data_IF_123651295670
#
_entry.id   IF_123651295670
#
_cell.length_a   1.000
_cell.length_b   1.000
_cell.length_c   1.000
_cell.angle_alpha   90.00
_cell.angle_beta   90.00
_cell.angle_gamma   90.00
#
_symmetry.space_group_name_H-M   'P 1'
#
loop_
_entity.id
_entity.type
_entity.pdbx_description
1 polymer ?
#
# COMPACT_ATOMS: atom_id res chain seq x y z
N UNK A 1 11.03 21.10 -13.41
CA UNK A 1 10.38 19.89 -12.64
C UNK A 1 12.23 18.72 -13.48
N UNK A 2 12.01 18.56 -14.31
CA UNK A 2 12.53 17.27 -14.96
C UNK A 2 14.32 17.56 -14.95
N UNK A 3 14.48 18.45 -14.75
CA UNK A 3 16.22 18.92 -14.17
C UNK A 3 16.18 18.58 -12.75
N UNK A 4 15.59 18.67 -11.86
CA UNK A 4 15.55 18.27 -10.67
C UNK A 4 15.59 17.02 -10.62
N UNK A 5 15.05 16.04 -11.17
CA UNK A 5 15.41 14.71 -11.38
C UNK A 5 15.80 13.81 -12.28
N UNK A 6 16.51 14.46 -13.48
CA UNK A 6 17.84 13.77 -13.95
C UNK A 6 18.47 14.31 -13.22
N UNK A 7 19.05 15.49 -12.16
CA UNK A 7 20.28 15.43 -11.06
C UNK A 7 20.53 14.37 -10.71
N UNK A 8 19.20 14.36 -9.64
CA UNK A 8 18.63 13.29 -7.83
C UNK A 8 19.39 11.75 -9.23
N UNK A 9 18.92 11.34 -10.01
CA UNK A 9 19.09 10.30 -11.15
C UNK A 9 20.44 10.06 -11.59
N UNK A 10 21.33 11.14 -11.13
CA UNK A 10 22.76 10.38 -11.27
C UNK A 10 22.60 10.15 -10.25
N UNK A 11 22.61 9.76 -9.29
CA UNK A 11 23.20 9.42 -7.77
C UNK A 11 21.95 8.31 -6.88
N UNK A 12 20.31 8.34 -7.96
CA UNK A 12 19.59 7.05 -7.50
C UNK A 12 19.43 6.17 -8.80
N UNK A 13 20.34 5.17 -8.77
CA UNK A 13 20.19 4.51 -9.99
C UNK A 13 18.65 4.07 -10.58
N UNK A 14 17.76 3.54 -9.17
CA UNK A 14 16.22 3.36 -9.32
C UNK A 14 15.49 4.32 -10.19
N UNK A 15 15.75 5.27 -9.64
CA UNK A 15 15.26 6.91 -10.15
C UNK A 15 15.23 6.72 -11.61
N UNK A 16 16.57 6.59 -11.87
CA UNK A 16 17.22 6.74 -12.98
C UNK A 16 16.66 5.76 -14.30
N UNK A 17 16.12 4.59 -13.60
CA UNK A 17 15.40 3.41 -14.56
C UNK A 17 14.10 3.96 -14.58
N UNK A 18 13.74 4.31 -13.30
CA UNK A 18 12.18 4.62 -13.33
C UNK A 18 11.91 5.81 -14.65
N UNK A 19 12.66 6.91 -14.70
CA UNK A 19 12.64 7.80 -15.43
C UNK A 19 12.89 7.33 -17.09
N UNK A 20 13.35 6.46 -17.49
CA UNK A 20 13.95 5.75 -18.92
C UNK A 20 12.56 5.18 -18.64
N UNK A 21 12.04 4.47 -18.08
CA UNK A 21 10.61 3.73 -18.09
C UNK A 21 9.54 4.63 -18.70
N UNK A 22 9.53 5.56 -18.44
CA UNK A 22 8.14 6.51 -18.85
C UNK A 22 8.38 6.78 -20.34
N UNK A 23 9.85 6.86 -20.73
CA UNK A 23 9.67 7.43 -21.87
C UNK A 23 8.98 6.10 -22.78
N UNK A 24 9.19 4.91 -22.45
CA UNK A 24 8.26 3.93 -22.99
C UNK A 24 7.12 3.67 -22.90
N UNK A 25 6.30 4.33 -22.04
CA UNK A 25 4.67 4.55 -21.70
C UNK A 25 3.78 4.87 -22.93
N UNK A 26 4.72 5.30 -24.15
CA UNK A 26 3.41 6.04 -24.96
C UNK A 26 2.72 7.26 -24.35
N UNK A 27 2.06 8.02 -24.90
CA UNK A 27 1.45 9.33 -24.68
C UNK A 27 0.65 8.15 -24.10
N UNK A 28 -1.00 8.88 -23.38
CA UNK A 28 -1.92 8.23 -22.88
C UNK A 28 -2.81 8.55 -23.67
N UNK A 29 -3.83 7.59 -23.70
CA UNK A 29 -4.72 7.49 -24.90
C UNK A 29 -5.71 8.52 -24.91
N UNK A 30 -5.72 9.38 -23.96
CA UNK A 30 -6.51 10.63 -23.69
C UNK A 30 -5.86 11.96 -22.89
N UNK A 31 -5.77 13.16 -23.04
CA UNK A 31 -5.67 14.03 -22.45
C UNK A 31 -5.81 13.97 -21.38
N UNK A 32 -5.06 13.90 -20.06
CA UNK A 32 -5.06 13.81 -18.74
C UNK A 32 -5.60 15.04 -17.86
N UNK A 33 -6.93 15.00 -17.74
CA UNK A 33 -7.31 15.85 -16.85
C UNK A 33 -7.55 15.94 -15.33
N UNK A 34 -7.54 17.69 -15.04
CA UNK A 34 -7.28 17.38 -13.49
C UNK A 34 -8.84 18.20 -13.61
N UNK A 35 -9.39 17.91 -12.25
CA UNK A 35 -10.62 18.48 -11.70
C UNK A 35 -10.65 20.09 -12.08
N UNK A 36 -11.15 20.98 -12.14
CA UNK A 36 -11.07 22.24 -12.22
C UNK A 36 -10.84 22.77 -10.15
N UNK A 37 -10.58 24.19 -10.38
CA UNK A 37 -10.34 24.28 -8.93
C UNK A 37 -11.24 24.13 -7.49
N UNK A 38 -12.68 24.62 -8.16
CA UNK A 38 -13.84 24.28 -7.63
C UNK A 38 -14.62 23.29 -7.22
N UNK A 39 -14.01 22.15 -7.90
CA UNK A 39 -14.25 21.00 -7.85
C UNK A 39 -13.51 20.08 -7.32
N UNK A 40 -11.61 20.43 -7.16
CA UNK A 40 -11.28 19.67 -6.57
C UNK A 40 -11.18 19.43 -5.08
N UNK A 41 -11.82 19.90 -4.29
CA UNK A 41 -11.63 20.02 -3.13
C UNK A 41 -12.83 19.01 -2.37
N UNK A 42 -13.84 18.65 -3.44
CA UNK A 42 -15.08 17.41 -2.78
C UNK A 42 -14.27 16.27 -3.81
N UNK A 43 -13.89 16.34 -4.53
CA UNK A 43 -12.71 14.61 -4.92
C UNK A 43 -11.64 14.21 -4.00
N UNK A 44 -11.25 15.74 -3.08
CA UNK A 44 -10.28 15.54 -2.24
C UNK A 44 -10.65 14.83 -1.36
N UNK A 45 -11.90 15.51 -0.55
CA UNK A 45 -12.64 14.63 0.53
C UNK A 45 -13.09 13.40 0.46
N UNK A 46 -13.40 13.22 -1.13
CA UNK A 46 -13.98 11.75 -1.13
C UNK A 46 -12.81 10.88 -0.97
N UNK A 47 -11.60 11.19 -1.47
CA UNK A 47 -10.75 10.44 -1.02
C UNK A 47 -9.98 10.63 0.57
N UNK A 48 -10.95 11.42 1.39
CA UNK A 48 -9.84 11.10 2.88
C UNK A 48 -8.87 12.19 3.12
N UNK A 49 -8.92 13.03 2.11
CA UNK A 49 -7.51 13.81 2.31
C UNK A 49 -7.59 14.42 3.34
N UNK A 50 -6.62 14.88 4.20
CA UNK A 50 -7.02 15.92 5.17
C UNK A 50 -7.64 17.04 4.89
N UNK A 51 -8.30 17.63 5.37
CA UNK A 51 -8.88 18.95 5.61
C UNK A 51 -7.52 20.23 5.31
N UNK A 52 -6.48 20.18 6.63
CA UNK A 52 -5.46 21.21 6.18
C UNK A 52 -4.97 21.09 4.60
N UNK A 53 -4.86 19.77 4.37
CA UNK A 53 -4.10 19.92 2.66
C UNK A 53 -4.50 20.23 1.72
N UNK A 54 -6.16 20.23 1.26
CA UNK A 54 -6.83 20.90 0.36
C UNK A 54 -6.86 22.22 -0.21
N UNK A 55 -6.50 23.21 0.66
CA UNK A 55 -5.97 24.89 -0.42
C UNK A 55 -4.58 24.05 -0.80
N UNK A 56 -3.87 23.60 -0.09
CA UNK A 56 -2.45 23.72 -0.42
C UNK A 56 -2.42 22.73 -1.78
N UNK A 57 -3.20 21.87 -1.39
CA UNK A 57 -3.33 20.80 -3.08
C UNK A 57 -3.90 21.93 -3.95
N UNK A 58 -4.85 22.78 -4.03
CA UNK A 58 -5.88 23.19 -4.77
C UNK A 58 -4.35 24.61 -5.47
N UNK A 59 -3.77 24.80 -4.75
CA UNK A 59 -2.70 26.20 -4.78
C UNK A 59 -1.89 25.06 -6.30
N UNK A 60 -1.86 23.87 -5.47
CA UNK A 60 -0.59 23.43 -6.30
C UNK A 60 -0.80 23.14 -7.55
N UNK A 61 -2.23 22.36 -7.63
CA UNK A 61 -2.81 22.35 -9.12
C UNK A 61 -2.67 23.19 -10.14
N UNK A 62 -2.33 24.51 -9.73
CA UNK A 62 -2.31 25.38 -11.11
C UNK A 62 -0.50 25.29 -11.54
N UNK A 63 0.23 24.92 -10.26
CA UNK A 63 1.72 24.67 -10.55
C UNK A 63 1.97 23.74 -11.36
N UNK A 64 1.14 22.63 -11.16
CA UNK A 64 1.24 21.27 -11.94
C UNK A 64 0.56 21.16 -13.37
N UNK A 65 -0.32 22.28 -13.57
CA UNK A 65 -1.05 22.58 -14.84
C UNK A 65 -0.07 23.87 -15.94
N UNK A 66 0.44 24.66 -15.05
CA UNK A 66 1.01 25.58 -15.76
C UNK A 66 3.01 25.32 -16.00
N UNK A 67 3.88 23.94 -15.38
CA UNK A 67 4.76 23.50 -15.95
C UNK A 67 4.78 22.15 -17.25
N UNK A 68 5.20 22.61 -18.21
CA UNK A 68 5.25 21.90 -19.41
C UNK A 68 6.01 20.27 -18.51
N UNK A 69 6.72 20.29 -17.87
CA UNK A 69 7.47 19.09 -17.01
C UNK A 69 6.39 18.39 -16.45
N UNK A 70 5.68 19.25 -15.40
CA UNK A 70 5.13 18.53 -14.87
C UNK A 70 3.84 17.93 -15.32
N UNK A 71 3.75 18.94 -16.36
CA UNK A 71 1.99 18.16 -17.00
C UNK A 71 2.62 16.65 -18.21
N UNK A 72 4.04 16.89 -18.78
CA UNK A 72 4.39 16.02 -19.09
C UNK A 72 4.34 14.30 -17.97
N UNK A 73 5.01 14.58 -16.93
CA UNK A 73 5.54 13.76 -16.19
C UNK A 73 4.42 12.99 -15.18
N UNK A 74 2.96 14.29 -15.09
CA UNK A 74 1.49 13.45 -15.22
C UNK A 74 0.82 12.57 -15.75
N UNK A 75 0.99 12.99 -16.91
CA UNK A 75 0.64 12.16 -18.27
C UNK A 75 1.39 11.05 -17.87
N UNK A 76 2.19 10.54 -18.31
CA UNK A 76 3.02 9.20 -18.10
C UNK A 76 2.88 8.56 -17.01
N UNK A 77 2.94 9.03 -15.64
CA UNK A 77 2.27 8.32 -14.21
C UNK A 77 1.18 7.97 -14.73
N UNK A 78 0.37 8.86 -14.74
CA UNK A 78 -1.04 8.36 -15.09
C UNK A 78 -1.30 7.10 -16.38
N UNK A 79 -0.31 7.28 -17.45
CA UNK A 79 -0.55 6.36 -18.25
C UNK A 79 -0.09 4.78 -17.95
N UNK A 80 1.32 5.28 -17.02
CA UNK A 80 1.33 4.16 -16.70
C UNK A 80 0.69 3.44 -15.57
N UNK A 81 -0.18 4.60 -14.95
CA UNK A 81 -0.95 3.65 -13.49
C UNK A 81 -2.01 3.00 -14.10
N UNK A 82 -2.58 3.39 -15.33
CA UNK A 82 -3.94 2.74 -16.20
C UNK A 82 -3.40 2.03 -17.21
N UNK A 83 -1.97 1.34 -17.66
CA UNK A 83 -1.26 0.38 -18.63
C UNK A 83 -1.90 -1.07 -17.49
N UNK A 84 -2.64 -1.87 -18.19
CA UNK A 84 -2.88 -2.95 -17.90
C UNK A 84 -3.86 -3.24 -16.35
N UNK A 85 -4.77 -1.81 -16.42
CA UNK A 85 -6.04 -1.54 -15.59
C UNK A 85 -6.49 -3.42 -14.84
N UNK A 86 -6.37 -3.50 -14.00
CA UNK A 86 -6.88 -4.97 -13.10
C UNK A 86 -6.10 -5.93 -13.25
N UNK A 87 -5.31 -6.17 -14.02
CA UNK A 87 -4.49 -7.44 -13.94
C UNK A 87 -3.47 -7.33 -12.65
N UNK A 88 -3.71 -8.26 -12.08
CA UNK A 88 -3.09 -8.89 -10.41
C UNK A 88 -1.26 -9.34 -11.29
N UNK A 89 -0.60 -8.60 -10.33
CA UNK A 89 0.45 -9.02 -10.21
C UNK A 89 1.93 -8.23 -11.66
N UNK A 90 1.36 -7.38 -12.05
CA UNK A 90 1.92 -6.02 -12.67
C UNK A 90 2.52 -5.27 -12.15
N UNK A 91 3.86 -5.39 -12.30
CA UNK A 91 4.47 -4.56 -11.02
C UNK A 91 4.35 -2.51 -11.47
N UNK A 92 4.09 -1.88 -10.81
CA UNK A 92 3.59 0.06 -11.30
C UNK A 92 4.69 0.43 -10.29
N UNK A 93 5.71 1.20 -10.82
CA UNK A 93 6.59 1.69 -9.78
C UNK A 93 6.41 3.28 -9.70
N UNK A 94 6.19 3.57 -8.45
CA UNK A 94 5.80 5.52 -8.65
C UNK A 94 6.70 5.88 -7.71
N UNK A 95 7.69 6.13 -7.71
CA UNK A 95 8.75 6.36 -6.08
C UNK A 95 8.31 7.39 -5.88
N UNK A 96 8.98 7.77 -4.32
CA UNK A 96 8.57 9.00 -3.75
C UNK A 96 9.95 9.78 -4.42
N UNK A 97 9.31 11.37 -4.79
CA UNK A 97 9.99 12.00 -5.57
C UNK A 97 11.15 13.16 -4.84
N UNK A 98 12.44 13.33 -5.72
CA UNK A 98 13.08 14.20 -4.29
C UNK A 98 12.85 15.21 -3.99
N UNK A 99 13.61 15.46 -2.76
CA UNK A 99 13.35 16.49 -2.04
C UNK A 99 13.45 18.12 -2.66
N UNK A 100 14.42 18.11 -3.49
CA UNK A 100 14.74 19.01 -4.25
C UNK A 100 13.23 19.99 -5.20
N UNK A 101 12.75 19.06 -5.01
CA UNK A 101 10.62 19.62 -5.73
C UNK A 101 9.64 19.96 -4.23
N UNK A 102 10.30 20.21 -3.52
CA UNK A 102 9.94 20.40 -2.36
C UNK A 102 8.10 19.98 -2.24
N UNK A 103 6.78 20.98 -2.02
CA UNK A 103 5.72 20.51 -1.52
C UNK A 103 4.94 20.16 -3.00
N UNK A 104 5.86 20.48 -4.58
CA UNK A 104 4.77 19.94 -5.30
C UNK A 104 5.63 18.59 -5.49
N UNK A 105 7.12 17.71 -4.96
CA UNK A 105 7.40 16.29 -5.01
C UNK A 105 7.07 15.77 -4.25
N UNK A 106 6.28 16.25 -2.87
CA UNK A 106 5.60 15.40 -1.96
C UNK A 106 4.35 14.89 -2.10
N UNK A 107 3.78 16.16 -3.12
CA UNK A 107 2.35 15.99 -2.95
C UNK A 107 2.20 15.40 -4.76
N UNK A 108 2.59 15.48 -5.43
CA UNK A 108 2.55 14.95 -7.02
C UNK A 108 1.79 14.03 -7.20
N UNK A 109 1.53 12.97 -6.32
CA UNK A 109 1.31 11.78 -7.07
C UNK A 109 -0.33 11.80 -6.39
N UNK A 110 -0.99 12.48 -5.54
CA UNK A 110 -1.84 13.04 -5.40
C UNK A 110 -2.44 13.60 -6.51
N UNK A 111 -1.88 14.31 -7.29
CA UNK A 111 -2.83 14.61 -8.71
C UNK A 111 -2.58 13.14 -10.12
N UNK A 112 -1.69 12.54 -9.88
CA UNK A 112 -1.52 11.54 -10.26
C UNK A 112 -2.76 10.47 -10.42
N UNK A 113 -3.25 10.31 -8.98
CA UNK A 113 -4.27 9.38 -8.31
C UNK A 113 -5.73 10.08 -8.46
N UNK A 114 -5.82 11.07 -8.46
CA UNK A 114 -6.74 11.99 -8.51
C UNK A 114 -7.69 11.82 -9.97
N UNK A 115 -6.22 12.36 -11.36
CA UNK A 115 -6.46 12.32 -12.50
C UNK A 115 -7.04 10.82 -12.97
N UNK A 116 -6.04 9.77 -12.54
CA UNK A 116 -6.99 8.45 -12.48
C UNK A 116 -8.89 7.84 -12.17
N UNK A 117 -8.81 8.82 -11.37
CA UNK A 117 -9.45 8.46 -10.51
C UNK A 117 -10.76 8.29 -11.66
N UNK A 118 -11.27 8.98 -12.07
CA UNK A 118 -12.59 8.55 -13.35
C UNK A 118 -12.62 7.04 -14.01
N UNK A 119 -11.21 6.29 -14.55
CA UNK A 119 -10.90 5.09 -15.00
C UNK A 119 -11.03 3.85 -14.28
N UNK A 120 -10.62 4.37 -13.12
CA UNK A 120 -10.56 3.50 -11.60
C UNK A 120 -12.02 3.52 -11.24
N UNK A 121 -12.89 4.18 -11.07
CA UNK A 121 -14.04 4.07 -10.99
C UNK A 121 -15.24 3.98 -11.86
N UNK A 122 -14.77 3.86 -12.99
CA UNK A 122 -15.36 2.69 -14.13
C UNK A 122 -15.05 1.66 -14.06
N UNK A 123 -13.84 1.38 -14.03
CA UNK A 123 -13.47 -0.15 -13.35
C UNK A 123 -14.07 -0.79 -12.47
N UNK A 124 -14.24 -0.52 -11.42
CA UNK A 124 -14.70 -0.82 -10.41
C UNK A 124 -16.76 -0.78 -10.12
N UNK A 125 -17.26 -0.12 -11.42
CA UNK A 125 -19.00 -0.31 -11.73
C UNK A 125 -18.99 -1.01 -12.59
N UNK A 126 -18.13 -1.38 -13.67
CA UNK A 126 -18.22 -2.31 -14.86
C UNK A 126 -18.19 -3.90 -14.06
N UNK A 127 -17.55 -4.00 -13.01
CA UNK A 127 -17.10 -4.91 -12.28
C UNK A 127 -17.94 -5.33 -11.15
N UNK A 128 -19.54 -3.99 -11.19
CA UNK A 128 -20.37 -4.52 -10.17
C UNK A 128 -19.51 -4.07 -8.46
N UNK A 129 -18.52 -3.73 -8.44
CA UNK A 129 -18.19 -3.12 -6.81
C UNK A 129 -18.74 -2.28 -6.67
N UNK A 130 -19.64 -2.78 -5.09
CA UNK A 130 -20.51 -1.93 -4.24
C UNK A 130 -19.65 -0.09 -4.34
N UNK A 131 -20.08 0.88 -4.31
CA UNK A 131 -19.87 2.03 -4.20
C UNK A 131 -19.16 2.09 -2.98
N UNK A 132 -19.54 2.18 -1.72
CA UNK A 132 -18.86 2.06 -0.15
C UNK A 132 -17.67 1.12 -0.01
N UNK A 133 -17.40 0.01 -1.34
CA UNK A 133 -16.73 -0.45 -1.37
C UNK A 133 -15.25 0.06 -1.67
N UNK A 134 -15.33 0.93 -2.88
CA UNK A 134 -14.92 1.51 -3.99
C UNK A 134 -14.31 2.86 -3.33
N UNK A 135 -14.98 3.60 -2.47
CA UNK A 135 -15.25 4.72 -1.94
C UNK A 135 -13.61 4.34 -0.65
N UNK A 136 -14.28 3.00 0.00
CA UNK A 136 -13.13 2.82 1.22
C UNK A 136 -11.82 2.78 1.14
N UNK A 137 -11.57 2.01 -0.30
CA UNK A 137 -10.76 1.62 -1.13
C UNK A 137 -9.94 2.65 -1.45
N UNK A 138 -10.41 3.53 -2.12
CA UNK A 138 -9.59 4.83 -2.77
C UNK A 138 -8.97 5.61 -1.72
N UNK A 139 -10.06 5.77 -0.73
CA UNK A 139 -9.76 7.05 0.60
C UNK A 139 -8.63 6.32 1.39
N UNK A 140 -8.32 4.90 1.51
CA UNK A 140 -6.72 4.51 1.27
C UNK A 140 -5.56 5.58 1.23
N UNK A 141 -5.67 6.36 0.23
CA UNK A 141 -4.59 7.44 -0.26
C UNK A 141 -4.98 8.76 1.04
N UNK A 142 -5.93 9.37 1.70
CA UNK A 142 -5.93 9.83 2.14
C UNK A 142 -5.53 9.79 3.86
N UNK A 143 -6.11 8.84 4.10
CA UNK A 143 -5.57 7.64 5.56
C UNK A 143 -4.16 7.82 5.38
N UNK A 144 -3.52 7.22 4.48
CA UNK A 144 -1.79 7.24 4.64
C UNK A 144 -1.69 8.76 4.87
N UNK A 145 -2.09 9.91 3.97
CA UNK A 145 -1.37 11.32 4.22
C UNK A 145 -1.71 11.83 5.29
N UNK A 146 -2.83 11.42 6.50
CA UNK A 146 -3.23 11.79 7.68
C UNK A 146 -2.21 11.12 8.38
N UNK A 147 -1.90 9.84 8.29
CA UNK A 147 -0.57 9.47 9.19
C UNK A 147 0.77 10.17 8.76
N UNK A 148 1.34 9.97 7.51
CA UNK A 148 2.57 11.00 7.45
C UNK A 148 2.20 12.55 7.76
N UNK A 149 1.17 13.36 7.96
CA UNK A 149 0.95 14.62 8.82
C UNK A 149 1.13 14.15 10.34
N UNK A 150 0.38 13.20 10.78
CA UNK A 150 0.71 13.06 12.50
C UNK A 150 1.79 12.87 12.57
N UNK A 151 2.82 12.16 12.06
CA UNK A 151 4.40 11.28 12.27
C UNK A 151 5.17 13.01 11.94
N UNK A 152 5.17 13.23 10.77
CA UNK A 152 6.10 14.12 10.32
C UNK A 152 5.85 15.69 10.21
N UNK A 153 4.42 15.63 10.32
CA UNK A 153 4.06 17.24 10.64
C UNK A 153 3.78 18.35 9.19
N UNK A 154 4.12 17.50 8.14
CA UNK A 154 4.46 17.85 7.09
C UNK A 154 3.22 16.89 6.03
N UNK A 155 2.68 17.49 4.79
CA UNK A 155 1.75 16.97 3.88
C UNK A 155 2.71 16.18 2.70
N UNK A 156 2.03 14.79 1.90
CA UNK A 156 2.25 14.48 1.32
C UNK A 156 2.13 12.13 1.27
N UNK A 157 2.54 11.76 0.37
CA UNK A 157 2.18 11.11 -0.22
C UNK A 157 3.69 10.31 0.03
N UNK A 158 3.79 9.29 1.68
CA UNK A 158 4.76 8.70 1.80
C UNK A 158 5.36 7.55 0.55
N UNK A 159 4.23 6.60 0.64
CA UNK A 159 4.30 5.52 -0.27
C UNK A 159 3.71 5.52 -1.64
N UNK A 160 3.63 6.27 -2.72
CA UNK A 160 3.24 6.34 -3.52
C UNK A 160 2.77 4.45 -3.94
N UNK A 161 3.76 3.98 -4.25
CA UNK A 161 3.86 2.79 -5.18
C UNK A 161 2.48 1.72 -4.39
N UNK A 162 2.22 2.05 -2.77
CA UNK A 162 1.54 1.10 -2.09
C UNK A 162 0.06 1.28 -2.66
N UNK A 163 -0.17 2.97 -3.35
CA UNK A 163 -1.40 3.71 -3.64
C UNK A 163 -1.76 2.89 -5.03
N UNK A 164 -0.80 2.66 -5.69
CA UNK A 164 -0.86 1.81 -7.45
C UNK A 164 -1.69 0.59 -7.22
N UNK A 165 -2.06 -0.02 -6.27
CA UNK A 165 -2.44 -1.59 -6.03
C UNK A 165 -3.98 -0.90 -6.05
N UNK A 166 -4.44 -0.15 -4.91
CA UNK A 166 -6.07 0.61 -5.29
C UNK A 166 -6.45 1.33 -6.13
N UNK A 167 -5.57 2.16 -6.92
CA UNK A 167 -5.65 2.71 -8.22
C UNK A 167 -5.99 1.73 -9.65
N UNK A 168 -5.37 0.62 -9.26
CA UNK A 168 -5.11 -0.35 -10.38
C UNK A 168 -6.37 -1.21 -9.89
N UNK A 169 -7.29 -1.39 -9.71
CA UNK A 169 -8.18 -2.47 -9.12
C UNK A 169 -7.56 -3.66 -8.81
N UNK A 170 -6.47 -3.75 -8.06
CA UNK A 170 -5.64 -4.65 -7.65
C UNK A 170 -6.08 -5.15 -5.72
N UNK A 171 -6.18 -4.13 -5.13
CA UNK A 171 -6.48 -3.77 -3.74
C UNK A 171 -7.83 -3.52 -3.61
N UNK A 172 -8.61 -3.89 -2.52
CA UNK A 172 -9.30 -3.66 -1.73
C UNK A 172 -9.90 -3.70 -0.44
N UNK A 173 -10.84 -2.73 0.12
CA UNK A 173 -10.85 -2.63 1.49
C UNK A 173 -12.10 -3.35 1.98
N UNK A 174 -12.03 -4.39 2.60
CA UNK A 174 -13.13 -5.85 3.07
C UNK A 174 -13.08 -5.27 4.51
N UNK A 175 -13.87 -4.76 5.33
CA UNK A 175 -14.21 -4.50 6.61
C UNK A 175 -12.51 -3.96 7.35
N UNK A 176 -12.54 -4.98 8.16
CA UNK A 176 -11.00 -4.19 8.29
C UNK A 176 -9.41 -4.67 7.86
N UNK A 177 -9.83 -5.65 7.04
CA UNK A 177 -8.28 -6.07 6.07
C UNK A 177 -8.43 -5.16 4.97
N UNK A 178 -7.43 -5.16 4.11
CA UNK A 178 -7.60 -5.23 2.77
C UNK A 178 -7.23 -6.65 1.90
N UNK A 179 -7.33 -7.09 0.68
CA UNK A 179 -7.34 -7.65 0.62
C UNK A 179 -6.34 -7.51 -1.06
N UNK A 180 -5.22 -7.89 -1.69
CA UNK A 180 -4.77 -7.90 -2.94
C UNK A 180 -4.98 -9.04 -3.57
N UNK A 181 -5.56 -9.10 -4.74
CA UNK A 181 -5.30 -9.89 -5.91
C UNK A 181 -4.13 -9.78 -6.70
N UNK A 182 -3.01 -10.93 -6.43
CA UNK A 182 -2.01 -10.79 -6.05
C UNK A 182 -1.56 -12.34 -6.63
N UNK A 183 -0.29 -12.75 -7.75
CA UNK A 183 0.23 -13.92 -7.94
C UNK A 183 1.05 -14.83 -6.67
N UNK A 184 0.78 -15.87 -6.46
CA UNK A 184 1.59 -16.57 -5.40
C UNK A 184 2.62 -17.12 -6.33
N UNK A 185 4.04 -16.80 -5.18
CA UNK A 185 5.03 -16.98 -5.73
C UNK A 185 5.86 -18.16 -5.12
N UNK A 186 6.42 -18.95 -5.99
CA UNK A 186 7.25 -19.96 -5.41
C UNK A 186 7.55 -20.66 -4.16
N UNK A 187 8.04 -19.58 -3.36
CA UNK A 187 8.31 -19.96 -2.01
C UNK A 187 7.40 -20.74 -1.37
N UNK A 188 6.13 -19.65 -1.53
CA UNK A 188 4.85 -19.58 -0.91
C UNK A 188 4.14 -20.71 -1.68
N UNK A 189 4.23 -21.07 -2.46
CA UNK A 189 3.33 -22.53 -3.26
C UNK A 189 4.33 -23.45 -2.66
N UNK A 190 5.50 -23.49 -2.42
CA UNK A 190 6.08 -24.94 -1.85
C UNK A 190 5.62 -25.03 -0.47
N UNK A 191 5.49 -24.09 0.40
CA UNK A 191 5.03 -24.03 1.82
C UNK A 191 3.20 -24.92 1.44
N UNK A 192 2.61 -24.03 0.73
CA UNK A 192 1.40 -24.53 0.19
C UNK A 192 1.38 -25.82 0.00
N UNK A 193 1.83 -26.55 -0.76
CA UNK A 193 2.24 -28.12 -1.45
C UNK A 193 2.67 -28.74 -0.16
N UNK A 194 3.72 -28.63 0.47
CA UNK A 194 4.35 -29.22 1.92
C UNK A 194 2.76 -29.07 2.69
N UNK A 195 1.76 -28.77 2.80
CA UNK A 195 0.60 -28.70 3.44
C UNK A 195 -0.16 -29.66 3.26
N UNK A 196 -0.06 -30.32 1.87
CA UNK A 196 -1.03 -30.96 1.17
C UNK A 196 -2.08 -29.50 0.20
N UNK A 197 -1.84 -28.60 0.07
CA UNK A 197 -2.59 -27.56 -0.76
C UNK A 197 -2.35 -27.87 -1.90
N UNK A 198 -3.14 -27.77 -2.98
CA UNK A 198 -3.08 -27.67 -4.74
C UNK A 198 -2.27 -26.64 -5.44
N UNK A 199 -2.46 -25.31 -4.66
CA UNK A 199 -1.73 -23.95 -5.28
C UNK A 199 -0.38 -23.92 -6.00
N UNK A 200 -0.04 -23.62 -6.85
CA UNK A 200 1.26 -23.58 -7.13
C UNK A 200 1.65 -22.16 -7.59
N UNK A 201 2.92 -21.84 -7.80
CA UNK A 201 3.45 -20.72 -8.11
C UNK A 201 2.63 -20.52 -9.49
N UNK A 202 2.73 -19.18 -9.20
CA UNK A 202 1.70 -18.68 -10.59
C UNK A 202 0.16 -18.71 -11.03
N UNK A 203 -0.18 -19.18 -9.83
CA UNK A 203 -1.55 -19.12 -9.36
C UNK A 203 -1.97 -17.50 -8.71
N UNK A 204 -3.11 -17.27 -8.99
CA UNK A 204 -3.65 -16.33 -8.09
C UNK A 204 -4.07 -16.53 -6.81
N UNK A 205 -3.81 -15.55 -5.40
CA UNK A 205 -4.29 -15.75 -4.10
C UNK A 205 -4.45 -14.71 -3.62
N UNK A 206 -4.95 -14.23 -2.78
CA UNK A 206 -5.11 -13.19 -1.94
C UNK A 206 -4.10 -12.85 -1.00
N UNK A 207 -3.55 -11.41 -0.93
CA UNK A 207 -2.67 -11.00 -0.01
C UNK A 207 -3.30 -10.20 1.02
N UNK A 208 -3.09 -10.52 1.93
CA UNK A 208 -3.72 -9.16 3.20
C UNK A 208 -2.85 -8.69 3.68
N UNK A 209 -3.45 -7.09 4.02
CA UNK A 209 -2.97 -6.44 4.55
C UNK A 209 -3.51 -6.04 5.24
N UNK A 210 -2.95 -4.89 6.36
CA UNK A 210 -3.26 -4.50 7.71
C UNK A 210 -3.11 -3.34 7.73
N UNK A 211 -4.18 -2.24 7.36
CA UNK A 211 -4.26 -0.60 7.44
C UNK A 211 -3.99 -0.29 8.94
N UNK A 212 -3.57 0.46 9.03
CA UNK A 212 -3.70 1.68 10.07
C UNK A 212 -4.71 2.47 10.43
N UNK A 213 -5.25 2.64 11.59
CA UNK A 213 -6.77 3.71 12.09
C UNK A 213 -7.82 3.31 11.62
N UNK A 214 -7.99 2.02 11.17
CA UNK A 214 -9.36 1.12 10.93
C UNK A 214 -10.21 0.53 12.61
N UNK A 215 -9.20 0.66 13.51
CA UNK A 215 -10.12 0.22 14.71
C UNK A 215 -8.99 -0.92 15.09
N UNK A 216 -9.25 -1.89 16.37
CA UNK A 216 -8.69 -2.64 16.67
C UNK A 216 -9.09 -3.87 15.93
N UNK A 217 -7.84 -4.48 15.69
CA UNK A 217 -7.32 -5.74 14.98
C UNK A 217 -8.20 -7.30 15.92
N UNK A 218 -9.35 -6.84 16.09
CA UNK A 218 -9.84 -8.44 17.02
C UNK A 218 -10.25 -9.05 15.76
N UNK A 219 -10.29 -10.36 16.49
CA UNK A 219 -10.15 -11.74 15.81
C UNK A 219 -11.71 -11.70 15.36
N UNK A 220 -12.87 -11.42 15.77
CA UNK A 220 -14.41 -10.93 14.76
C UNK A 220 -14.43 -10.21 13.88
N UNK A 221 -13.40 -9.04 14.10
CA UNK A 221 -13.25 -7.68 12.89
C UNK A 221 -12.83 -8.65 11.71
N UNK A 222 -11.37 -9.26 11.95
CA UNK A 222 -10.56 -10.10 10.99
C UNK A 222 -11.36 -11.35 10.23
N UNK A 223 -11.98 -12.26 11.26
CA UNK A 223 -12.87 -12.99 10.41
C UNK A 223 -14.44 -12.65 9.66
N UNK A 224 -15.31 -11.24 9.87
CA UNK A 224 -16.01 -10.75 9.00
C UNK A 224 -15.18 -10.23 7.70
N UNK A 225 -13.72 -9.60 7.68
CA UNK A 225 -13.23 -9.20 6.43
C UNK A 225 -13.08 -10.47 5.69
N UNK A 226 -12.81 -11.53 6.23
CA UNK A 226 -12.16 -12.91 5.40
C UNK A 226 -13.33 -13.34 4.74
N UNK A 227 -15.03 -13.39 5.64
CA UNK A 227 -15.74 -13.81 4.82
C UNK A 227 -16.42 -12.84 4.05
N UNK A 228 -16.16 -11.18 4.08
CA UNK A 228 -16.26 -10.56 2.79
C UNK A 228 -15.90 -11.07 1.99
N UNK A 229 -14.32 -11.22 2.39
CA UNK A 229 -13.26 -11.52 0.44
C UNK A 229 -14.24 -12.72 0.01
N UNK A 230 -14.41 -14.20 0.84
CA UNK A 230 -15.08 -14.87 0.57
C UNK A 230 -16.15 -14.62 -0.54
N UNK A 231 -16.95 -13.85 -0.41
CA UNK A 231 -18.18 -13.24 -1.29
C UNK A 231 -18.22 -12.69 -2.05
N UNK A 232 -17.14 -11.47 -2.06
CA UNK A 232 -16.48 -10.65 -2.84
C UNK A 232 -15.81 -10.93 -3.89
N UNK A 233 -14.65 -11.72 -4.13
CA UNK A 233 -14.24 -12.21 -5.46
C UNK A 233 -14.63 -12.73 -6.31
N UNK A 234 -15.37 -13.86 -5.77
CA UNK A 234 -16.00 -15.06 -6.58
C UNK A 234 -17.33 -14.07 -7.14
N UNK A 235 -17.79 -12.70 -6.75
CA UNK A 235 -19.16 -12.39 -7.24
C UNK A 235 -18.82 -11.31 -8.14
N UNK A 236 -17.58 -10.70 -7.97
CA UNK A 236 -17.05 -9.30 -8.99
C UNK A 236 -15.80 -9.86 -9.75
N UNK A 237 -14.81 -10.59 -9.77
CA UNK A 237 -14.31 -11.56 -10.22
C UNK A 237 -14.37 -13.09 -10.71
N UNK A 238 -15.43 -13.46 -11.57
CA UNK A 238 -15.69 -14.72 -11.87
C UNK A 238 -15.22 -15.41 -12.68
N UNK A 239 -13.88 -14.96 -13.37
CA UNK A 239 -13.14 -15.79 -13.96
C UNK A 239 -12.17 -15.91 -13.50
N UNK A 240 -11.70 -15.37 -12.14
CA UNK A 240 -10.75 -15.84 -11.43
C UNK A 240 -10.61 -16.66 -10.40
N UNK A 241 -9.81 -17.20 -9.85
CA UNK A 241 -9.78 -18.57 -8.75
C UNK A 241 -8.67 -18.19 -7.66
N UNK A 242 -9.58 -17.59 -6.36
CA UNK A 242 -8.14 -17.86 -5.15
C UNK A 242 -8.71 -18.60 -3.99
N UNK A 243 -7.67 -19.55 -4.06
CA UNK A 243 -7.68 -20.16 -2.79
C UNK A 243 -7.34 -20.65 -1.99
N UNK A 244 -6.12 -19.59 -1.70
CA UNK A 244 -5.31 -19.17 -0.77
C UNK A 244 -5.03 -17.90 -0.54
N UNK A 245 -4.94 -17.47 0.36
CA UNK A 245 -4.93 -16.26 1.65
C UNK A 245 -3.47 -16.24 1.80
N UNK A 246 -2.51 -15.16 1.72
CA UNK A 246 -1.32 -15.20 1.62
C UNK A 246 -1.12 -13.81 2.52
N UNK A 247 -0.20 -13.83 3.64
CA UNK A 247 0.52 -12.36 4.25
C UNK A 247 1.80 -12.58 4.30
N UNK A 248 2.44 -11.33 4.40
CA UNK A 248 3.75 -11.20 4.48
C UNK A 248 3.94 -9.69 5.11
N UNK A 249 4.13 -9.82 6.38
CA UNK A 249 4.83 -8.95 7.65
C UNK A 249 5.10 -9.24 8.90
N UNK A 250 5.92 -8.34 9.15
CA UNK A 250 6.68 -8.31 10.67
C UNK A 250 5.80 -8.58 11.54
N UNK A 251 4.16 -8.73 11.86
CA UNK A 251 3.49 -9.36 12.75
C UNK A 251 3.00 -10.32 12.86
N UNK A 252 3.86 -11.28 11.42
CA UNK A 252 3.85 -12.69 11.59
C UNK A 252 5.38 -13.15 11.60
N UNK A 253 6.05 -12.74 12.42
CA UNK A 253 7.13 -12.84 13.34
C UNK A 253 6.39 -13.46 15.03
N UNK A 254 7.15 -15.02 15.01
CA UNK A 254 6.05 -15.53 15.85
C UNK A 254 7.05 -15.29 17.46
N UNK A 255 7.90 -14.50 17.38
CA UNK A 255 8.62 -14.16 18.39
C UNK A 255 8.04 -13.34 19.44
N UNK A 256 7.01 -12.63 18.41
CA UNK A 256 5.98 -11.49 19.27
C UNK A 256 5.28 -12.12 20.61
N UNK A 257 4.69 -13.19 20.25
CA UNK A 257 4.10 -14.58 20.98
C UNK A 257 4.92 -15.05 22.79
N UNK A 258 6.62 -14.33 22.57
CA UNK A 258 6.98 -14.05 24.06
C UNK A 258 7.04 -13.21 24.72
N UNK A 259 6.13 -11.77 24.06
CA UNK A 259 5.95 -10.81 25.03
C UNK A 259 4.69 -10.51 24.76
N UNK A 260 3.70 -10.91 23.74
CA UNK A 260 1.68 -10.76 23.85
C UNK A 260 1.43 -11.96 24.88
N UNK A 261 0.59 -11.43 25.71
CA UNK A 261 -0.44 -12.46 25.70
C UNK A 261 -1.23 -13.33 24.72
N UNK A 262 -1.63 -14.72 25.25
CA UNK A 262 -2.21 -15.73 23.92
C UNK A 262 -3.42 -14.64 23.22
N UNK A 263 -4.24 -13.84 24.26
CA UNK A 263 -5.34 -13.42 24.19
C UNK A 263 -5.19 -11.95 23.35
N UNK A 264 -3.75 -11.53 22.93
CA UNK A 264 -3.83 -10.28 22.32
C UNK A 264 -4.11 -10.44 20.44
N UNK A 265 -4.94 -9.42 20.15
CA UNK A 265 -5.20 -9.02 18.88
C UNK A 265 -4.06 -9.79 17.78
N UNK A 266 -2.89 -9.22 18.03
CA UNK A 266 -2.18 -9.79 17.26
C UNK A 266 -1.86 -11.27 17.41
N UNK A 267 -1.90 -11.79 17.84
CA UNK A 267 -1.15 -13.22 18.83
C UNK A 267 -2.31 -14.01 18.32
N UNK A 268 -3.62 -13.46 18.30
CA UNK A 268 -4.99 -14.22 17.42
C UNK A 268 -4.68 -14.19 16.07
N UNK A 269 -4.64 -13.49 15.42
CA UNK A 269 -4.36 -12.77 14.10
C UNK A 269 -2.98 -13.77 13.42
N UNK A 270 -1.94 -14.01 13.88
CA UNK A 270 -1.02 -15.08 13.65
C UNK A 270 -1.91 -16.62 13.95
N UNK A 271 -2.46 -17.22 14.60
CA UNK A 271 -3.26 -17.99 14.99
C UNK A 271 -3.70 -18.37 13.04
N UNK A 272 -4.05 -17.43 12.91
CA UNK A 272 -5.05 -17.65 11.39
C UNK A 272 -4.42 -18.15 10.58
N UNK A 273 -2.89 -18.00 10.51
CA UNK A 273 -2.07 -18.53 9.37
C UNK A 273 -1.28 -19.58 9.70
N UNK A 274 -1.05 -20.54 8.68
CA UNK A 274 0.12 -21.63 8.65
C UNK A 274 1.46 -20.66 8.27
N UNK A 275 2.33 -20.67 9.05
CA UNK A 275 4.09 -20.16 9.20
C UNK A 275 4.28 -20.79 7.84
N UNK A 276 5.37 -20.06 6.48
CA UNK A 276 5.92 -20.89 5.92
C UNK A 276 7.22 -20.87 6.62
N UNK A 277 8.37 -21.11 6.56
CA UNK A 277 9.96 -21.42 6.96
C UNK A 277 9.99 -19.82 6.86
N UNK A 278 9.94 -19.52 7.87
CA UNK A 278 10.00 -18.06 8.26
C UNK A 278 11.41 -17.02 8.64
N UNK A 279 12.87 -17.92 8.56
CA UNK A 279 14.04 -17.03 8.50
C UNK A 279 14.84 -17.70 7.32
N UNK A 280 14.05 -18.52 6.38
CA UNK A 280 15.04 -19.17 5.62
C UNK A 280 15.58 -17.72 4.72
N UNK A 281 16.06 -17.56 4.11
CA UNK A 281 17.35 -17.10 3.46
C UNK A 281 17.01 -14.73 3.78
N UNK A 282 15.92 -14.70 4.29
CA UNK A 282 15.81 -13.46 4.70
C UNK A 282 16.81 -12.65 5.78
N UNK A 283 17.89 -11.57 5.79
CA UNK A 283 18.21 -11.48 7.06
C UNK A 283 16.82 -10.19 8.43
N UNK A 284 17.18 -9.97 9.20
CA UNK A 284 16.52 -9.05 9.84
C UNK A 284 16.26 -7.69 8.98
N UNK A 285 14.56 -7.36 9.39
CA UNK A 285 14.75 -6.07 9.36
C UNK A 285 14.08 -5.47 10.86
N UNK A 286 14.91 -4.96 11.38
CA UNK A 286 14.52 -4.03 12.26
C UNK A 286 13.56 -3.11 12.38
N UNK A 287 13.93 -2.25 11.29
CA UNK A 287 13.62 -0.67 10.68
C UNK A 287 11.80 -1.21 10.64
N UNK A 288 11.69 -1.86 9.83
CA UNK A 288 10.15 -2.66 9.70
C UNK A 288 9.05 -2.49 10.64
N UNK A 289 9.20 -2.69 11.95
CA UNK A 289 8.42 -2.81 12.86
C UNK A 289 8.86 -1.55 13.75
N UNK A 290 9.65 -1.32 13.93
CA UNK A 290 10.24 0.40 14.53
C UNK A 290 9.76 1.46 13.61
N UNK A 291 9.28 1.29 12.62
CA UNK A 291 8.89 2.31 11.54
C UNK A 291 7.08 2.15 11.58
N UNK A 292 6.53 1.60 12.03
CA UNK A 292 5.55 0.82 11.94
C UNK A 292 4.62 1.19 13.30
N UNK A 293 5.54 1.02 14.47
CA UNK A 293 5.06 1.25 16.10
C UNK A 293 5.54 2.39 16.32
N UNK A 294 6.52 3.09 15.98
CA UNK A 294 7.26 4.19 16.36
C UNK A 294 6.81 5.53 15.54
N UNK A 295 6.90 4.94 14.31
CA UNK A 295 6.66 6.25 13.27
C UNK A 295 7.59 6.72 12.52
N UNK A 296 8.86 6.39 13.15
CA UNK A 296 10.36 6.44 12.14
C UNK A 296 11.04 5.64 11.72
N UNK A 297 11.88 5.02 11.38
CA UNK A 297 12.16 3.74 10.70
C UNK A 297 13.71 4.01 11.88
N UNK A 298 14.20 4.86 11.95
CA UNK A 298 15.65 5.71 12.08
C UNK A 298 16.00 6.12 13.97
N UNK A 299 14.95 5.87 14.41
CA UNK A 299 14.82 5.80 15.77
C UNK A 299 16.10 5.01 16.28
N UNK A 300 16.78 5.73 17.01
CA UNK A 300 17.78 4.65 17.94
C UNK A 300 17.26 3.80 19.10
N UNK A 301 17.76 2.52 19.07
CA UNK A 301 16.91 1.65 19.93
C UNK A 301 16.65 2.13 21.22
N UNK A 302 17.70 2.52 21.74
CA UNK A 302 17.90 3.26 23.43
C UNK A 302 16.61 4.60 23.83
N UNK A 303 16.44 5.09 22.84
CA UNK A 303 15.32 5.88 22.86
C UNK A 303 13.89 5.61 22.64
N UNK A 304 13.47 4.27 22.34
CA UNK A 304 12.26 3.56 21.85
C UNK A 304 11.26 4.13 22.98
N UNK A 305 9.84 4.51 23.07
CA UNK A 305 8.94 4.89 23.73
C UNK A 305 8.43 3.34 24.16
N UNK A 306 7.82 2.89 25.30
CA UNK A 306 7.27 2.23 25.97
C UNK A 306 6.17 1.97 26.61
N UNK A 307 5.48 2.71 25.90
CA UNK A 307 3.90 3.75 26.64
C UNK A 307 2.95 2.37 26.61
N UNK A 308 2.86 1.51 25.18
CA UNK A 308 2.13 0.74 24.98
C UNK A 308 2.43 -1.01 24.98
N UNK A 309 1.98 -2.10 25.13
CA UNK A 309 2.37 -3.34 25.02
C UNK A 309 3.31 -3.91 23.74
N UNK A 310 2.78 -3.40 22.80
CA UNK A 310 3.82 -3.52 21.12
C UNK A 310 4.64 -2.98 21.36
N UNK A 311 5.01 -1.40 21.83
CA UNK A 311 6.13 -0.14 22.10
C UNK A 311 6.89 -1.45 22.85
N UNK A 312 6.99 -1.79 23.94
CA UNK A 312 7.85 -2.81 24.85
C UNK A 312 7.69 -3.81 24.06
N UNK A 313 7.29 -5.19 23.73
CA UNK A 313 7.56 -6.07 22.44
C UNK A 313 8.74 -5.67 21.88
N UNK A 314 8.49 -4.72 20.94
CA UNK A 314 9.64 -4.15 19.56
C UNK A 314 10.33 -3.78 20.61
N UNK A 315 10.83 -2.63 21.40
CA UNK A 315 11.63 -2.00 22.08
C UNK A 315 12.18 -3.02 22.96
N UNK A 316 11.89 -3.78 23.31
CA UNK A 316 13.11 -4.70 24.75
C UNK A 316 13.61 -5.70 24.16
N UNK A 317 12.48 -6.45 22.84
CA UNK A 317 13.35 -7.03 21.76
C UNK A 317 14.53 -6.75 21.51
N UNK A 318 14.75 -5.36 20.81
CA UNK A 318 15.47 -5.10 20.34
C UNK A 318 16.27 -4.35 21.22
N UNK A 319 16.61 -4.49 22.51
CA UNK A 319 17.33 -3.45 23.52
C UNK A 319 18.04 -4.84 24.23
N UNK A 320 17.68 -5.74 24.20
CA UNK A 320 17.78 -7.20 24.52
C UNK A 320 18.75 -8.19 23.49
N UNK A 321 19.24 -7.13 22.20
CA UNK A 321 20.20 -8.03 21.31
C UNK A 321 19.43 -9.00 20.42
N UNK A 322 18.04 -8.63 20.47
CA UNK A 322 17.05 -9.66 19.38
C UNK A 322 16.95 -8.99 18.28
N UNK A 323 16.70 -9.46 17.23
CA UNK A 323 16.37 -9.08 15.87
C UNK A 323 14.66 -9.71 15.20
N UNK A 324 13.82 -9.06 14.95
CA UNK A 324 12.80 -8.97 14.24
C UNK A 324 12.75 -9.30 12.95
N UNK A 325 12.02 -10.54 12.32
CA UNK A 325 11.66 -10.74 10.74
C UNK A 325 10.67 -10.71 10.64
N UNK A 326 10.58 -10.32 9.45
CA UNK A 326 8.91 -10.46 8.50
C UNK A 326 8.73 -11.90 8.41
N UNK A 327 7.55 -12.10 8.65
CA UNK A 327 6.71 -13.33 8.96
C UNK A 327 6.11 -13.63 7.45
N UNK A 328 6.39 -15.05 6.96
CA UNK A 328 5.32 -15.46 5.75
C UNK A 328 4.53 -16.43 6.59
N UNK A 329 3.05 -16.15 5.90
CA UNK A 329 1.76 -17.15 6.37
C UNK A 329 0.33 -17.27 5.58
N UNK A 330 -0.09 -18.56 5.39
CA UNK A 330 -0.88 -18.41 4.20
C UNK A 330 -2.06 -19.43 5.05
N UNK A 331 -3.02 -19.03 4.88
CA UNK A 331 -4.44 -19.96 4.94
C UNK A 331 -5.25 -20.35 3.51
N UNK A 332 -6.08 -21.39 3.47
CA UNK A 332 -7.11 -21.55 2.73
C UNK A 332 -8.26 -20.48 2.92
N UNK A 333 -8.65 -20.24 1.44
CA UNK A 333 -9.92 -19.37 1.64
C UNK A 333 -11.15 -19.69 1.88
#
# INVERSE_FOLDING_TARGET
VLDVLRAAAETDEALAAWLKSLDGVGEPVAEVVLPDADELPDVLLDLAVPHEDINALVGLRARVLGDPDARWLLARCVALLLRDLGEPGREVRLPVLPAGLGELGSCFHVFVFVAALPEVRDYHRRHGVPDDVSRRTLADLGRHMAVHRRRHGGRGVPVPGWHAWHFRGELYQLGRLQFQRAVLGERMAAAVAGAGGEAGGGDLCLSVHIPDFLGPMSDAACERSVEMAREFFPRHFPRERYDVVVCHSWLLDPQLKRYLPGAANIVRFQERFRLADTYAGEGPDDRLPVGFVFGDRDLPVAGLPRRTRVERAVGDHLRGGGHWYEGHGWFPL
#
